data_IF_390702480879
#
_entry.id   IF_390702480879
#
_cell.length_a   1.000
_cell.length_b   1.000
_cell.length_c   1.000
_cell.angle_alpha   90.00
_cell.angle_beta   90.00
_cell.angle_gamma   90.00
#
_symmetry.space_group_name_H-M   'P 1'
#
loop_
_entity.id
_entity.type
_entity.pdbx_description
1 polymer ?
#
# COMPACT_ATOMS: atom_id res chain seq x y z
N UNK A 1 11.51 23.25 -53.65
CA UNK A 1 11.73 23.11 -52.44
C UNK A 1 10.80 23.15 -51.43
N UNK A 2 10.55 21.64 -50.83
CA UNK A 2 9.94 21.69 -49.96
C UNK A 2 10.02 21.85 -48.90
N UNK A 3 9.67 22.88 -47.40
CA UNK A 3 10.01 22.90 -46.44
C UNK A 3 9.14 22.20 -45.59
N UNK A 4 9.83 21.18 -44.83
CA UNK A 4 9.08 20.20 -44.07
C UNK A 4 9.02 21.05 -42.80
N UNK A 5 7.68 21.19 -41.98
CA UNK A 5 7.66 21.78 -40.89
C UNK A 5 7.77 20.80 -39.74
N UNK A 6 9.05 20.93 -38.68
CA UNK A 6 9.28 19.76 -37.80
C UNK A 6 7.81 20.31 -37.02
N UNK A 7 7.36 19.63 -36.57
CA UNK A 7 5.70 19.31 -35.44
C UNK A 7 6.86 19.14 -34.00
N UNK A 8 6.89 20.36 -33.33
CA UNK A 8 7.69 20.47 -31.69
C UNK A 8 6.33 18.62 -31.28
N UNK A 9 7.61 18.13 -31.17
CA UNK A 9 7.19 17.03 -30.03
C UNK A 9 6.66 17.90 -28.81
N UNK A 10 5.21 17.46 -28.74
CA UNK A 10 4.92 17.77 -27.19
C UNK A 10 5.88 17.19 -26.39
N UNK A 11 6.83 17.37 -25.87
CA UNK A 11 7.61 17.07 -24.69
C UNK A 11 6.54 16.97 -23.38
N UNK A 12 5.90 16.06 -23.60
CA UNK A 12 4.88 15.54 -22.20
C UNK A 12 6.10 15.36 -21.42
N UNK A 13 6.95 16.22 -20.09
CA UNK A 13 7.84 15.72 -19.60
C UNK A 13 6.74 15.49 -18.25
N UNK A 14 7.04 13.89 -17.94
CA UNK A 14 6.40 13.17 -16.97
C UNK A 14 6.11 14.00 -15.52
N UNK A 15 4.94 14.40 -15.35
CA UNK A 15 4.81 15.59 -13.97
C UNK A 15 5.45 14.46 -12.79
N UNK A 16 5.16 13.78 -12.29
CA UNK A 16 5.81 12.47 -11.44
C UNK A 16 7.62 12.30 -11.75
N UNK A 17 8.39 12.31 -10.36
CA UNK A 17 9.98 11.81 -10.27
C UNK A 17 9.87 10.60 -10.05
N UNK A 18 8.80 9.88 -9.58
CA UNK A 18 8.87 8.25 -9.34
C UNK A 18 7.12 7.68 -9.65
N UNK A 19 7.62 6.49 -10.34
CA UNK A 19 6.33 5.54 -9.87
C UNK A 19 7.01 4.00 -9.24
N UNK A 20 5.86 4.26 -7.81
CA UNK A 20 5.72 2.88 -7.17
C UNK A 20 4.66 2.11 -7.25
N UNK A 21 4.87 0.87 -7.44
CA UNK A 21 3.80 0.11 -7.68
C UNK A 21 3.46 -0.67 -6.99
N UNK A 22 2.50 -0.93 -5.95
CA UNK A 22 2.20 -1.69 -4.46
C UNK A 22 1.61 -3.05 -4.67
N UNK A 23 1.81 -4.04 -4.67
CA UNK A 23 1.61 -5.43 -4.49
C UNK A 23 0.79 -5.72 -3.41
N UNK A 24 -0.36 -5.46 -3.31
CA UNK A 24 -1.14 -5.77 -2.28
C UNK A 24 -2.10 -7.30 -1.92
N UNK A 25 -0.90 -8.06 -1.56
CA UNK A 25 -1.31 -9.48 -1.71
C UNK A 25 -1.98 -10.15 -0.40
N UNK A 26 -2.99 -11.31 -0.67
CA UNK A 26 -3.69 -11.90 0.72
C UNK A 26 -2.69 -12.06 2.22
N UNK A 27 -1.74 -12.57 1.38
CA UNK A 27 -0.38 -13.22 2.74
C UNK A 27 0.42 -12.40 2.65
N UNK A 28 0.97 -11.39 1.50
CA UNK A 28 2.33 -11.04 1.61
C UNK A 28 2.17 -9.73 0.84
N UNK A 29 2.64 -8.82 1.15
CA UNK A 29 2.29 -7.26 0.55
C UNK A 29 3.71 -6.65 0.13
N UNK A 30 4.27 -6.04 -1.08
CA UNK A 30 5.50 -5.18 -0.99
C UNK A 30 5.02 -4.37 -1.82
N UNK A 31 6.05 -3.56 -2.06
CA UNK A 31 6.73 -2.18 -3.27
C UNK A 31 7.86 -2.24 -3.88
N UNK A 32 7.42 -1.63 -5.61
CA UNK A 32 8.72 -1.46 -6.23
C UNK A 32 8.66 -0.46 -6.87
N UNK A 33 9.91 0.47 -7.10
CA UNK A 33 9.69 1.89 -7.46
C UNK A 33 10.67 2.12 -8.88
N UNK A 34 10.36 3.00 -9.43
CA UNK A 34 11.53 3.25 -10.66
C UNK A 34 11.52 4.78 -10.39
N UNK A 35 12.53 5.15 -11.21
CA UNK A 35 12.67 7.01 -11.23
C UNK A 35 12.34 7.18 -12.89
N UNK A 36 11.66 8.48 -12.95
CA UNK A 36 11.35 8.65 -14.21
C UNK A 36 12.58 9.74 -14.73
N UNK A 37 13.94 9.33 -14.52
CA UNK A 37 14.98 9.97 -15.29
C UNK A 37 15.09 9.94 -16.11
N UNK A 38 15.43 11.14 -17.31
CA UNK A 38 15.70 11.10 -18.60
C UNK A 38 16.78 10.54 -19.40
N UNK A 39 17.61 9.84 -18.45
CA UNK A 39 19.13 9.63 -18.98
C UNK A 39 19.61 7.98 -18.01
N UNK A 40 18.82 7.68 -17.26
CA UNK A 40 18.91 6.33 -16.71
C UNK A 40 18.46 4.91 -17.02
N UNK A 41 19.23 3.56 -17.06
CA UNK A 41 18.68 2.80 -17.43
C UNK A 41 17.27 2.64 -16.56
N UNK A 42 16.56 1.72 -17.28
CA UNK A 42 15.02 1.60 -16.51
C UNK A 42 15.55 0.66 -14.95
N UNK A 43 16.00 1.25 -13.91
CA UNK A 43 16.36 0.56 -12.64
C UNK A 43 15.21 0.08 -11.49
N UNK A 44 14.85 -0.99 -11.91
CA UNK A 44 13.33 -0.83 -10.66
C UNK A 44 14.15 -1.63 -9.60
N UNK A 45 13.99 -0.67 -8.45
CA UNK A 45 13.84 -0.80 -6.98
C UNK A 45 13.09 -1.82 -6.56
N UNK A 46 13.49 -2.39 -5.49
CA UNK A 46 12.52 -3.27 -4.39
C UNK A 46 12.72 -2.83 -3.08
N UNK A 47 11.87 -2.94 -2.27
CA UNK A 47 12.21 -2.55 -0.58
C UNK A 47 12.88 -4.21 -0.59
N UNK A 48 14.22 -4.58 0.03
CA UNK A 48 14.71 -5.53 0.91
C UNK A 48 15.14 -5.52 1.96
N UNK A 49 14.44 -4.18 2.80
CA UNK A 49 14.84 -4.27 4.23
C UNK A 49 14.13 -4.33 5.86
N UNK A 50 12.76 -5.20 4.83
CA UNK A 50 12.18 -5.83 6.12
C UNK A 50 12.70 -7.07 6.22
N UNK A 51 12.96 -7.28 7.90
CA UNK A 51 13.47 -7.99 8.62
C UNK A 51 12.59 -8.90 9.18
N UNK A 52 12.62 -10.28 9.15
CA UNK A 52 11.88 -11.60 9.81
C UNK A 52 12.14 -11.80 10.75
N UNK A 53 11.70 -12.77 11.74
CA UNK A 53 11.77 -13.29 13.02
C UNK A 53 13.07 -13.94 13.00
N UNK A 54 13.82 -14.50 12.30
CA UNK A 54 15.27 -14.76 11.84
C UNK A 54 16.16 -13.86 11.71
N UNK A 55 15.70 -12.60 11.25
CA UNK A 55 16.87 -11.65 10.58
C UNK A 55 17.19 -11.76 9.41
N UNK A 56 16.28 -12.38 8.68
CA UNK A 56 16.66 -12.62 6.87
C UNK A 56 15.74 -10.95 6.60
N UNK A 57 16.46 -10.34 5.57
CA UNK A 57 16.31 -9.19 4.78
C UNK A 57 14.98 -10.20 3.98
N UNK A 58 14.01 -9.40 3.44
CA UNK A 58 13.07 -9.88 2.32
C UNK A 58 12.16 -8.53 1.50
N UNK A 59 11.69 -8.81 0.73
CA UNK A 59 11.32 -7.98 -0.40
C UNK A 59 9.82 -7.74 -0.03
N UNK A 60 8.90 -8.45 0.96
CA UNK A 60 7.72 -8.57 1.20
C UNK A 60 7.44 -8.46 2.39
N UNK A 61 6.53 -8.31 3.26
CA UNK A 61 6.31 -8.42 4.57
C UNK A 61 5.12 -9.13 4.89
N UNK A 62 4.44 -9.85 5.58
CA UNK A 62 3.30 -10.22 6.13
C UNK A 62 2.09 -9.04 5.85
N UNK A 63 0.75 -9.54 5.04
CA UNK A 63 -0.20 -8.64 5.21
C UNK A 63 -1.43 -9.09 6.44
N UNK A 64 -0.48 -8.08 7.49
CA UNK A 64 -0.95 -8.33 8.56
C UNK A 64 -1.20 -6.96 9.19
N UNK A 65 -2.35 -6.31 10.01
CA UNK A 65 -2.29 -5.12 10.78
C UNK A 65 -2.84 -5.19 11.87
N UNK A 66 -1.62 -4.36 13.06
CA UNK A 66 -1.90 -4.45 14.23
C UNK A 66 -3.22 -3.04 14.79
N UNK A 67 -4.21 -2.97 15.36
CA UNK A 67 -4.32 -2.13 15.70
C UNK A 67 -4.39 -1.62 17.18
N UNK A 68 -4.28 -0.18 17.93
CA UNK A 68 -4.46 -0.44 19.51
C UNK A 68 -5.99 -0.23 19.29
N UNK A 69 -6.24 -0.51 21.05
CA UNK A 69 -7.37 -0.29 21.50
C UNK A 69 -8.32 0.63 20.99
N UNK A 70 -7.88 1.65 20.31
CA UNK A 70 -8.74 3.18 20.37
C UNK A 70 -9.02 3.16 19.01
N UNK A 71 -8.61 1.76 18.05
CA UNK A 71 -8.37 1.52 16.58
C UNK A 71 -7.17 2.94 15.92
N UNK A 72 -6.29 2.81 16.59
CA UNK A 72 -5.38 3.61 15.93
C UNK A 72 -4.46 2.79 15.86
N UNK A 73 -3.43 3.39 14.55
CA UNK A 73 -2.42 2.32 13.77
C UNK A 73 -1.54 1.78 15.00
N UNK A 74 -0.90 0.64 15.02
CA UNK A 74 0.20 -0.01 15.82
C UNK A 74 0.96 -0.20 15.31
N UNK A 75 1.12 -1.19 14.49
CA UNK A 75 2.29 -1.66 13.29
C UNK A 75 1.64 -2.76 11.97
N UNK A 76 1.96 -2.85 11.23
CA UNK A 76 2.17 -3.60 10.04
C UNK A 76 3.54 -4.74 10.11
N UNK A 77 2.54 -6.38 9.07
CA UNK A 77 3.47 -6.96 8.70
C UNK A 77 4.81 -7.64 10.05
N UNK A 78 5.91 -8.15 9.29
CA UNK A 78 6.57 -8.87 10.58
C UNK A 78 6.40 -8.10 11.91
N UNK A 79 6.51 -6.81 12.45
CA UNK A 79 6.02 -5.74 13.25
C UNK A 79 4.93 -6.34 14.21
N UNK A 80 4.06 -6.26 13.28
CA UNK A 80 2.15 -6.70 13.65
C UNK A 80 2.49 -8.37 14.26
N UNK A 81 2.97 -8.80 13.70
CA UNK A 81 3.20 -10.07 14.41
C UNK A 81 4.02 -10.80 15.89
N UNK A 82 4.96 -9.97 15.68
CA UNK A 82 5.99 -9.61 16.81
C UNK A 82 4.95 -8.90 18.13
N UNK A 83 4.71 -8.10 17.82
CA UNK A 83 3.86 -7.15 18.80
C UNK A 83 2.62 -7.71 19.00
N UNK A 84 2.21 -8.42 18.09
CA UNK A 84 1.12 -9.12 19.20
C UNK A 84 1.28 -10.69 19.50
N UNK A 85 2.77 -11.27 19.14
CA UNK A 85 2.92 -12.26 19.79
C UNK A 85 3.49 -12.00 21.40
N UNK A 86 4.02 -10.44 21.64
CA UNK A 86 4.12 -9.76 22.77
C UNK A 86 3.42 -9.91 24.02
N UNK A 87 2.35 -9.81 23.71
CA UNK A 87 1.20 -9.64 24.64
C UNK A 87 1.00 -10.58 25.24
N UNK A 88 1.47 -10.76 26.71
CA UNK A 88 1.81 -11.20 27.81
C UNK A 88 0.52 -11.91 28.59
N UNK A 89 -0.81 -11.90 28.37
CA UNK A 89 -2.05 -12.42 28.98
C UNK A 89 -3.47 -12.03 27.82
N UNK A 90 -4.28 -12.78 27.95
CA UNK A 90 -5.44 -12.92 27.40
C UNK A 90 -6.22 -11.65 27.46
N UNK A 91 -6.18 -10.96 28.51
CA UNK A 91 -7.16 -10.26 28.83
C UNK A 91 -6.28 -8.23 27.85
N UNK A 92 -5.35 -8.81 27.98
CA UNK A 92 -4.45 -7.84 26.74
C UNK A 92 -5.11 -7.67 25.16
N UNK A 93 -4.39 -8.93 25.05
CA UNK A 93 -5.14 -9.41 23.42
C UNK A 93 -6.43 -8.75 23.20
N UNK A 94 -7.25 -9.55 23.92
CA UNK A 94 -8.52 -9.08 24.03
C UNK A 94 -8.71 -7.23 23.84
N UNK A 95 -7.58 -6.64 23.99
CA UNK A 95 -8.36 -5.21 23.32
C UNK A 95 -7.71 -5.10 22.22
N UNK A 96 -7.09 -5.44 22.01
CA UNK A 96 -5.92 -4.95 20.41
C UNK A 96 -6.63 -5.44 19.01
N UNK A 97 -6.35 -5.24 18.42
CA UNK A 97 -7.11 -5.83 16.68
C UNK A 97 -6.38 -6.35 15.98
N UNK A 98 -6.17 -7.44 15.89
CA UNK A 98 -4.93 -8.18 14.90
C UNK A 98 -5.94 -8.62 13.98
N UNK A 99 -5.51 -8.05 12.52
CA UNK A 99 -5.80 -8.75 11.14
C UNK A 99 -5.22 -9.57 10.53
N UNK A 100 -5.41 -10.76 9.91
CA UNK A 100 -4.23 -11.62 8.54
C UNK A 100 -6.01 -11.57 7.75
N UNK A 101 -4.94 -11.80 6.65
CA UNK A 101 -6.06 -12.27 5.59
C UNK A 101 -6.85 -11.40 4.87
N UNK A 102 -7.25 -10.01 5.38
CA UNK A 102 -8.23 -9.56 5.97
C UNK A 102 -8.70 -9.19 4.19
N UNK A 103 -7.70 -9.38 3.28
CA UNK A 103 -7.96 -9.20 1.59
C UNK A 103 -9.03 -10.27 1.30
N UNK A 104 -9.74 -11.06 1.81
CA UNK A 104 -10.61 -12.02 1.80
C UNK A 104 -11.63 -11.71 1.37
N UNK A 105 -11.85 -10.71 2.52
CA UNK A 105 -13.02 -9.84 2.72
C UNK A 105 -13.51 -9.13 1.38
N UNK A 106 -12.59 -9.17 0.33
CA UNK A 106 -13.26 -8.71 -0.91
C UNK A 106 -13.14 -9.64 -2.05
N UNK A 107 -13.09 -10.97 -1.57
CA UNK A 107 -12.88 -12.04 -2.62
C UNK A 107 -14.48 -12.54 -2.62
N UNK A 108 -15.11 -11.85 -3.97
CA UNK A 108 -16.32 -12.53 -4.60
C UNK A 108 -17.45 -12.52 -3.95
N UNK A 109 -17.38 -11.13 -3.30
CA UNK A 109 -18.61 -10.88 -1.85
C UNK A 109 -19.74 -9.75 -2.86
N UNK A 110 -20.45 -10.07 -3.10
CA UNK A 110 -21.59 -9.32 -3.94
C UNK A 110 -21.85 -8.15 -3.24
N UNK A 111 -22.00 -8.59 -1.79
CA UNK A 111 -22.61 -7.37 -0.57
C UNK A 111 -21.75 -6.44 -0.47
N UNK A 112 -20.50 -6.14 -1.51
CA UNK A 112 -18.93 -5.69 -0.75
C UNK A 112 -19.70 -4.14 -0.44
N UNK A 113 -19.45 -3.06 0.31
CA UNK A 113 -20.42 -1.73 0.81
C UNK A 113 -19.63 -1.09 1.62
N UNK A 114 -20.29 0.15 1.86
CA UNK A 114 -19.23 1.17 3.01
C UNK A 114 -19.33 0.43 4.65
N UNK A 115 -20.56 -0.64 5.03
CA UNK A 115 -20.70 -0.64 5.88
C UNK A 115 -19.72 -2.16 6.20
N UNK A 116 -19.59 -2.93 5.18
CA UNK A 116 -18.41 -3.89 5.06
C UNK A 116 -17.39 -4.08 6.52
N UNK A 117 -17.43 -4.61 7.58
CA UNK A 117 -16.82 -5.20 7.92
C UNK A 117 -16.15 -6.22 8.25
N UNK A 118 -14.73 -6.13 9.13
CA UNK A 118 -13.82 -7.59 9.12
C UNK A 118 -13.52 -7.70 10.63
N UNK A 119 -13.27 -9.06 10.62
CA UNK A 119 -12.87 -9.77 12.11
C UNK A 119 -11.50 -9.90 12.56
N UNK A 120 -11.38 -9.34 13.35
CA UNK A 120 -10.19 -9.38 14.08
C UNK A 120 -10.16 -10.61 15.03
N UNK A 121 -8.63 -10.87 15.37
CA UNK A 121 -8.83 -12.35 16.23
C UNK A 121 -9.28 -12.39 18.04
N UNK A 122 -9.11 -10.82 18.02
CA UNK A 122 -9.87 -11.14 19.21
C UNK A 122 -11.64 -10.81 19.26
N UNK A 123 -12.15 -11.44 17.79
CA UNK A 123 -13.35 -11.26 17.23
C UNK A 123 -14.62 -10.58 17.52
N UNK A 124 -14.08 -9.07 17.18
CA UNK A 124 -14.90 -7.60 17.49
C UNK A 124 -14.12 -7.52 15.61
N UNK A 125 -15.30 -6.50 15.60
CA UNK A 125 -15.37 -6.10 13.96
C UNK A 125 -14.53 -4.58 13.44
N UNK A 126 -14.07 -4.29 13.15
CA UNK A 126 -13.55 -2.64 12.21
C UNK A 126 -14.20 -2.66 10.85
N UNK A 127 -14.82 -1.73 10.47
CA UNK A 127 -14.80 -1.19 9.03
C UNK A 127 -13.46 -1.85 8.09
N UNK A 128 -13.74 -2.44 6.80
CA UNK A 128 -12.78 -2.50 6.17
C UNK A 128 -12.15 -1.82 5.32
N UNK A 129 -12.74 -0.88 5.52
CA UNK A 129 -12.12 0.51 4.82
C UNK A 129 -10.88 0.96 5.79
N UNK A 130 -11.23 0.92 6.94
CA UNK A 130 -10.20 1.21 7.76
C UNK A 130 -9.23 0.37 7.76
N UNK A 131 -9.17 -0.80 7.54
CA UNK A 131 -7.76 -1.69 7.93
C UNK A 131 -7.24 -1.46 6.11
N UNK A 132 -8.08 -1.88 5.25
CA UNK A 132 -6.99 -0.99 3.95
C UNK A 132 -6.62 -0.26 3.74
N UNK A 133 -7.41 1.36 4.22
CA UNK A 133 -6.63 2.49 4.30
C UNK A 133 -5.31 2.72 4.80
N UNK A 134 -5.65 2.19 6.42
CA UNK A 134 -4.25 1.76 7.26
C UNK A 134 -3.00 1.32 6.85
N UNK A 135 -3.23 0.05 6.05
CA UNK A 135 -2.56 -0.82 5.57
C UNK A 135 -1.96 -0.11 4.24
N UNK A 136 -2.31 0.64 3.40
CA UNK A 136 -2.24 1.41 2.10
C UNK A 136 -1.20 2.41 2.62
N UNK A 137 -1.62 3.18 3.60
CA UNK A 137 -0.66 4.17 4.10
C UNK A 137 0.14 3.66 4.70
N UNK A 138 0.38 3.06 5.45
CA UNK A 138 1.85 2.58 5.61
C UNK A 138 2.63 1.82 4.88
N UNK A 139 2.73 1.59 3.24
CA UNK A 139 3.11 1.02 2.71
C UNK A 139 3.85 2.23 1.53
N UNK A 140 2.54 3.42 1.85
CA UNK A 140 3.09 4.48 1.22
C UNK A 140 4.05 5.60 1.78
N UNK A 141 3.96 5.44 3.11
CA UNK A 141 4.64 5.96 4.10
C UNK A 141 6.47 5.28 4.03
N UNK A 142 6.52 3.76 4.09
CA UNK A 142 7.37 3.10 3.92
C UNK A 142 8.26 3.80 2.44
N UNK A 143 7.23 3.46 1.30
CA UNK A 143 7.63 3.85 0.11
C UNK A 143 8.34 5.34 0.12
N UNK A 144 8.20 5.89 0.35
CA UNK A 144 8.43 7.68 0.65
C UNK A 144 9.97 7.30 1.33
N UNK A 145 10.08 6.46 2.28
CA UNK A 145 10.92 6.89 3.11
C UNK A 145 12.48 6.13 2.68
N UNK A 146 11.56 4.65 2.25
CA UNK A 146 13.12 4.26 1.04
C UNK A 146 13.21 5.69 0.06
N UNK A 147 12.38 5.82 -0.89
CA UNK A 147 13.02 6.87 -1.71
C UNK A 147 13.37 8.00 -1.44
N UNK A 148 13.37 8.87 -0.18
CA UNK A 148 14.11 9.71 0.35
C UNK A 148 15.66 9.30 0.37
N UNK A 149 15.86 7.89 1.50
CA UNK A 149 16.94 7.56 1.72
C UNK A 149 18.13 7.33 0.47
N UNK A 150 17.47 6.39 -0.79
CA UNK A 150 17.82 6.29 -1.68
C UNK A 150 18.79 7.42 -2.47
N UNK A 151 18.19 8.51 -2.57
CA UNK A 151 18.35 9.86 -3.35
C UNK A 151 18.76 10.94 -2.47
N UNK A 152 18.69 10.90 -1.23
CA UNK A 152 19.89 11.92 -0.36
C UNK A 152 18.20 13.28 -0.68
N UNK A 153 17.31 12.97 -1.02
CA UNK A 153 16.17 13.99 -1.41
C UNK A 153 14.76 14.00 0.09
N UNK A 154 14.78 14.68 1.29
CA UNK A 154 13.71 14.33 1.65
C UNK A 154 12.81 15.14 1.68
N UNK A 155 12.26 15.91 -0.08
CA UNK A 155 11.27 16.47 -0.23
C UNK A 155 10.64 16.15 -1.13
N UNK A 156 10.60 14.45 -1.11
CA UNK A 156 9.42 13.29 -2.22
C UNK A 156 8.13 13.89 -1.06
N UNK A 157 6.77 14.61 -1.94
CA UNK A 157 5.55 14.76 -1.80
C UNK A 157 4.25 13.20 -2.47
N UNK A 158 3.75 12.67 -1.31
CA UNK A 158 3.07 11.77 -2.05
C UNK A 158 2.22 12.39 -3.87
N UNK A 159 2.43 13.20 -4.00
CA UNK A 159 2.04 13.92 -5.36
C UNK A 159 3.20 13.81 -6.34
N UNK A 160 4.64 13.84 -5.58
CA UNK A 160 5.10 13.81 -6.83
C UNK A 160 5.24 12.22 -7.38
N UNK A 161 4.33 11.21 -7.41
CA UNK A 161 4.89 10.06 -6.85
C UNK A 161 3.26 9.04 -7.94
N UNK A 162 3.74 8.74 -9.24
CA UNK A 162 2.66 7.95 -9.55
C UNK A 162 2.57 6.96 -8.97
N UNK A 163 1.32 6.56 -8.31
CA UNK A 163 0.29 5.25 -7.42
C UNK A 163 0.45 4.53 -8.28
N UNK A 164 0.53 3.14 -8.03
CA UNK A 164 0.00 2.21 -8.86
C UNK A 164 -0.46 0.65 -7.91
N UNK A 165 -1.33 0.17 -7.76
CA UNK A 165 -2.31 -0.36 -6.78
C UNK A 165 -2.72 -1.44 -7.61
N UNK A 166 -1.88 -2.58 -7.33
CA UNK A 166 -2.17 -4.00 -8.13
C UNK A 166 -4.02 -4.24 -7.38
N UNK A 167 -4.75 -4.73 -8.51
CA UNK A 167 -5.59 -5.39 -7.89
C UNK A 167 -5.86 -6.90 -8.88
N UNK A 168 -6.29 -8.17 -8.16
CA UNK A 168 -6.88 -9.33 -8.96
C UNK A 168 -7.65 -9.00 -9.97
N UNK A 169 -7.55 -10.11 -10.72
CA UNK A 169 -8.07 -9.70 -12.45
C UNK A 169 -9.44 -9.97 -12.37
N UNK A 170 -9.65 -10.98 -11.52
CA UNK A 170 -10.96 -11.57 -11.26
C UNK A 170 -11.90 -10.74 -10.53
N UNK A 171 -11.79 -9.81 -9.88
CA UNK A 171 -12.55 -8.91 -9.02
C UNK A 171 -12.99 -8.37 -9.67
N UNK A 172 -14.48 -8.25 -8.69
CA UNK A 172 -16.20 -7.41 -9.49
C UNK A 172 -15.27 -5.83 -9.11
N UNK A 173 -16.21 -5.25 -9.94
CA UNK A 173 -16.45 -3.97 -10.13
C UNK A 173 -16.30 -2.84 -9.15
N UNK A 174 -17.22 -3.65 -7.51
CA UNK A 174 -17.41 -2.96 -6.36
C UNK A 174 -15.84 -3.70 -5.99
N UNK A 175 -15.36 -4.75 -5.75
CA UNK A 175 -13.88 -4.71 -5.26
C UNK A 175 -12.91 -4.31 -5.63
N UNK A 176 -12.43 -3.23 -6.82
CA UNK A 176 -12.10 -2.73 -7.68
C UNK A 176 -12.28 -1.80 -6.85
N UNK A 177 -13.59 -0.66 -7.05
CA UNK A 177 -14.20 0.58 -6.44
C UNK A 177 -13.75 0.66 -4.76
N UNK A 178 -13.79 -0.30 -4.12
CA UNK A 178 -13.57 -0.38 -2.80
C UNK A 178 -11.86 -0.19 -2.15
N UNK A 179 -10.86 -1.34 -2.97
CA UNK A 179 -9.42 -0.83 -2.79
C UNK A 179 -9.60 0.65 -3.56
N UNK A 180 -10.07 1.54 -4.37
CA UNK A 180 -9.75 3.02 -4.82
C UNK A 180 -9.85 3.99 -3.72
N UNK A 181 -11.28 3.85 -3.48
CA UNK A 181 -11.55 4.29 -2.13
C UNK A 181 -10.89 4.45 -0.86
N UNK A 182 -10.09 3.22 -0.57
CA UNK A 182 -9.06 3.00 0.55
C UNK A 182 -7.87 3.52 -0.13
N UNK A 183 -7.28 3.62 -1.15
CA UNK A 183 -6.42 4.19 -1.49
C UNK A 183 -6.64 5.94 -1.77
N UNK A 184 -7.59 6.32 -1.62
CA UNK A 184 -8.25 7.67 -1.86
C UNK A 184 -7.84 8.14 -0.11
N UNK A 185 -8.01 7.15 0.94
CA UNK A 185 -8.17 7.57 2.31
C UNK A 185 -6.68 7.58 2.61
N UNK A 186 -6.10 6.22 2.04
CA UNK A 186 -4.72 6.59 2.43
C UNK A 186 -3.51 7.56 1.85
N UNK A 187 -4.24 8.31 0.96
CA UNK A 187 -3.59 9.90 0.36
C UNK A 187 -2.82 9.32 -1.15
N UNK A 188 -3.09 7.65 -1.84
CA UNK A 188 -2.64 7.50 -2.82
C UNK A 188 -2.88 7.85 -4.01
N UNK A 189 -4.64 7.95 -4.16
CA UNK A 189 -5.26 8.38 -5.03
C UNK A 189 -5.80 9.50 -5.27
N UNK A 190 -5.64 9.89 -6.33
CA UNK A 190 -6.40 11.43 -7.00
C UNK A 190 -7.56 10.92 -6.92
N UNK A 191 -8.65 12.33 -6.61
CA UNK A 191 -10.18 12.11 -6.91
C UNK A 191 -11.15 12.37 -8.11
N UNK A 192 -9.81 12.62 -9.59
CA UNK A 192 -10.05 12.96 -10.77
C UNK A 192 -9.85 12.07 -11.64
N UNK A 193 -9.27 11.27 -11.75
CA UNK A 193 -9.00 10.41 -12.56
C UNK A 193 -9.42 8.86 -12.13
N UNK A 194 -10.63 7.87 -13.10
CA UNK A 194 -11.39 6.95 -13.46
C UNK A 194 -10.58 6.27 -14.28
N UNK A 195 -8.92 6.63 -14.67
CA UNK A 195 -8.31 5.46 -15.40
C UNK A 195 -8.17 4.17 -14.97
#
# INVERSE_FOLDING_TARGET
MFQIKENPSDDFKNPYIAVVAIDFGTSYTGFAFSFNKDNEQDAIFMNRDWTNEQGGRTSKTPTCLLLNPDLSFNSFGYDAMENYAQLQNEHEEQKYFFFQHFKMALHNDEKLNKETSIKAANGKEVKAQTVFALSIKFLKDEAIKILALDTGDDQFKTDDIQWVLTVPAIWTPAAKQFMREAANQAGVGKQTNPG
#
